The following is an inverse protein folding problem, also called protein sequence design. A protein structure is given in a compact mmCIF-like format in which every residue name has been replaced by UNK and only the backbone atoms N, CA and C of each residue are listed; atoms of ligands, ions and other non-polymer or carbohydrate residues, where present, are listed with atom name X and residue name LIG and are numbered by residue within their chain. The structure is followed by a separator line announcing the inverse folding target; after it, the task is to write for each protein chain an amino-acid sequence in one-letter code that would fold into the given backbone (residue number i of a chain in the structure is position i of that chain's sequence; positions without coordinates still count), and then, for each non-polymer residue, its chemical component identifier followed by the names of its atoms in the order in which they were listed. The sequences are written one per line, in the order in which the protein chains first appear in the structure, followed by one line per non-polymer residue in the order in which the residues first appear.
data_IF_662876039502
#
_entry.id   IF_662876039502
#
_cell.length_a   1.000
_cell.length_b   1.000
_cell.length_c   1.000
_cell.angle_alpha   90.00
_cell.angle_beta   90.00
_cell.angle_gamma   90.00
#
_symmetry.space_group_name_H-M   'P 1'
#
loop_
_entity.id
_entity.type
_entity.pdbx_description
1 polymer ?
#
# COMPACT_ATOMS: atom_id res chain seq x y z
N UNK A 1 12.03 -16.86 -8.21
CA UNK A 1 11.47 -18.34 -7.47
C UNK A 1 9.92 -18.51 -8.65
N UNK A 2 9.79 -19.51 -8.81
CA UNK A 2 8.59 -19.76 -9.63
C UNK A 2 7.30 -19.29 -8.67
N UNK A 3 6.66 -18.09 -8.89
CA UNK A 3 5.18 -17.93 -8.57
C UNK A 3 4.07 -18.28 -9.06
N UNK A 4 3.15 -18.41 -8.98
CA UNK A 4 1.31 -18.40 -9.28
C UNK A 4 0.71 -17.13 -7.93
N UNK A 5 0.19 -16.06 -8.90
CA UNK A 5 -0.27 -15.13 -8.90
C UNK A 5 -2.05 -16.16 -9.41
N UNK A 6 -3.31 -15.08 -8.41
CA UNK A 6 -4.20 -16.26 -8.33
C UNK A 6 -5.22 -14.91 -7.70
N UNK A 7 -6.19 -15.23 -8.74
CA UNK A 7 -7.71 -14.72 -8.37
C UNK A 7 -7.62 -13.49 -9.65
N UNK A 8 -8.90 -12.92 -9.53
CA UNK A 8 -9.52 -11.86 -10.92
C UNK A 8 -8.46 -10.93 -10.58
N UNK A 9 -8.69 -10.15 -9.73
CA UNK A 9 -7.68 -8.83 -9.61
C UNK A 9 -6.13 -8.85 -9.34
N UNK A 10 -5.97 -9.80 -8.83
CA UNK A 10 -4.24 -9.75 -8.53
C UNK A 10 -3.94 -9.88 -10.05
N UNK A 11 -4.79 -10.90 -10.66
CA UNK A 11 -3.90 -11.61 -12.11
C UNK A 11 -3.75 -10.08 -13.09
N UNK A 12 -5.32 -9.13 -13.16
CA UNK A 12 -5.65 -7.98 -13.65
C UNK A 12 -4.33 -7.07 -13.72
N UNK A 13 -4.44 -7.13 -12.02
CA UNK A 13 -3.32 -6.04 -11.75
C UNK A 13 -2.15 -5.86 -12.37
N UNK A 14 -1.54 -7.44 -12.26
CA UNK A 14 -0.28 -7.66 -12.58
C UNK A 14 0.37 -7.60 -14.24
N UNK A 15 -0.82 -7.86 -14.51
CA UNK A 15 -0.82 -8.06 -16.36
C UNK A 15 -0.95 -6.57 -16.35
N UNK A 16 -1.67 -5.48 -15.65
CA UNK A 16 -1.76 -3.94 -16.17
C UNK A 16 -0.47 -3.39 -15.69
N UNK A 17 0.35 -3.38 -14.78
CA UNK A 17 1.43 -2.50 -13.83
C UNK A 17 2.83 -3.01 -14.40
N UNK A 18 2.63 -4.52 -14.40
CA UNK A 18 3.78 -5.36 -14.90
C UNK A 18 5.34 -5.03 -14.09
N UNK A 19 4.78 -5.35 -12.71
CA UNK A 19 6.16 -4.69 -11.52
C UNK A 19 6.74 -6.19 -11.70
N UNK A 20 6.63 -7.45 -12.74
CA UNK A 20 7.01 -8.67 -12.67
C UNK A 20 7.23 -8.99 -14.11
N UNK A 21 8.24 -9.95 -13.81
CA UNK A 21 8.55 -10.46 -14.70
C UNK A 21 7.50 -11.50 -15.36
N UNK A 22 6.17 -11.60 -16.24
CA UNK A 22 5.34 -12.11 -16.20
C UNK A 22 5.98 -13.67 -17.52
N UNK A 23 5.57 -15.14 -17.42
CA UNK A 23 5.61 -15.77 -18.14
C UNK A 23 4.60 -16.76 -18.96
N UNK A 24 3.46 -16.46 -18.21
CA UNK A 24 2.29 -17.15 -18.66
C UNK A 24 1.10 -16.88 -17.73
N UNK A 25 -0.41 -16.84 -18.63
CA UNK A 25 -1.68 -16.60 -18.36
C UNK A 25 -2.16 -18.17 -17.98
N UNK A 26 -2.65 -18.69 -16.85
CA UNK A 26 -3.39 -19.78 -16.97
C UNK A 26 -5.03 -19.88 -16.65
N UNK A 27 -5.44 -20.20 -17.65
CA UNK A 27 -7.30 -19.93 -17.67
C UNK A 27 -7.85 -21.61 -17.61
N UNK A 28 -9.06 -21.29 -16.99
CA UNK A 28 -10.12 -22.66 -16.78
C UNK A 28 -10.50 -22.76 -17.78
N UNK A 29 -10.39 -24.01 -18.35
CA UNK A 29 -10.63 -24.89 -19.99
C UNK A 29 -11.78 -25.10 -20.27
N UNK A 30 -13.06 -24.59 -18.89
CA UNK A 30 -14.09 -24.98 -19.59
C UNK A 30 -14.96 -23.36 -19.82
N UNK A 31 -14.14 -22.31 -19.81
CA UNK A 31 -14.06 -20.83 -19.92
C UNK A 31 -14.24 -20.25 -21.70
N UNK A 32 -13.25 -21.28 -22.82
CA UNK A 32 -13.92 -21.17 -23.89
C UNK A 32 -15.33 -21.53 -24.10
N UNK A 33 -16.00 -23.09 -23.75
CA UNK A 33 -17.14 -23.51 -24.18
C UNK A 33 -18.17 -22.02 -24.13
N UNK A 34 -18.24 -21.55 -22.93
CA UNK A 34 -19.00 -21.15 -21.95
C UNK A 34 -19.27 -19.59 -22.34
N UNK A 35 -17.97 -19.03 -23.79
CA UNK A 35 -17.82 -18.14 -24.36
C UNK A 35 -18.73 -17.96 -25.15
N UNK A 36 -19.09 -18.99 -26.05
CA UNK A 36 -20.17 -19.11 -27.17
C UNK A 36 -21.27 -18.59 -26.84
N UNK A 37 -21.90 -18.94 -25.45
CA UNK A 37 -23.18 -18.86 -24.45
C UNK A 37 -23.20 -17.01 -24.71
N UNK A 38 -23.67 -16.17 -25.12
CA UNK A 38 -24.00 -14.87 -24.93
C UNK A 38 -23.22 -13.90 -23.93
N UNK A 39 -23.81 -14.23 -23.10
CA UNK A 39 -23.52 -13.70 -21.60
C UNK A 39 -21.84 -13.14 -21.23
N UNK A 40 -20.88 -14.33 -21.33
CA UNK A 40 -19.73 -14.43 -20.94
C UNK A 40 -18.40 -13.50 -21.87
N UNK A 41 -18.84 -13.04 -22.53
CA UNK A 41 -18.35 -11.70 -23.28
C UNK A 41 -17.65 -10.62 -22.59
N UNK A 42 -18.49 -10.10 -21.58
CA UNK A 42 -17.92 -9.42 -20.75
C UNK A 42 -17.63 -9.48 -19.52
N UNK A 43 -17.10 -10.83 -19.36
CA UNK A 43 -16.40 -11.27 -17.93
C UNK A 43 -15.17 -10.80 -17.62
N UNK A 44 -14.86 -10.58 -16.61
CA UNK A 44 -13.07 -9.93 -16.25
C UNK A 44 -12.23 -11.42 -16.56
N UNK A 45 -12.64 -12.43 -16.88
CA UNK A 45 -11.84 -13.11 -17.43
C UNK A 45 -11.82 -13.06 -19.04
N UNK A 46 -12.85 -12.49 -19.51
CA UNK A 46 -12.06 -12.38 -21.50
C UNK A 46 -11.58 -10.67 -20.93
N UNK A 47 -11.40 -9.71 -19.95
CA UNK A 47 -10.89 -8.90 -20.11
C UNK A 47 -9.15 -9.19 -19.67
N UNK A 48 -9.00 -9.66 -19.03
CA UNK A 48 -7.70 -10.07 -18.62
C UNK A 48 -7.03 -11.27 -20.04
N UNK A 49 -7.87 -11.70 -20.45
CA UNK A 49 -7.04 -12.72 -21.74
C UNK A 49 -6.66 -11.73 -23.02
N UNK A 50 -7.55 -10.62 -23.01
CA UNK A 50 -7.52 -9.53 -24.05
C UNK A 50 -6.01 -8.87 -23.74
N UNK A 51 -5.97 -8.78 -22.36
CA UNK A 51 -4.86 -7.79 -21.75
C UNK A 51 -3.45 -8.53 -21.78
N UNK A 52 -3.57 -10.14 -22.36
CA UNK A 52 -2.57 -10.84 -22.04
C UNK A 52 -1.87 -10.85 -23.18
N UNK A 53 -3.17 -11.03 -24.25
CA UNK A 53 -2.63 -11.36 -26.02
C UNK A 53 -2.35 -10.27 -26.15
N UNK A 54 -2.88 -8.84 -25.72
CA UNK A 54 -2.31 -7.81 -26.82
C UNK A 54 -1.15 -7.56 -26.08
N UNK A 55 -0.32 -8.39 -24.52
CA UNK A 55 0.94 -8.13 -24.36
C UNK A 55 1.93 -8.79 -24.63
N UNK A 56 1.31 -9.66 -25.39
CA UNK A 56 2.30 -10.54 -25.85
C UNK A 56 2.34 -12.02 -25.03
N UNK A 57 1.32 -11.97 -23.83
CA UNK A 57 1.79 -12.89 -22.71
C UNK A 57 1.16 -14.46 -22.80
N UNK A 58 2.08 -15.40 -23.16
CA UNK A 58 1.01 -16.99 -23.31
C UNK A 58 0.08 -17.00 -22.48
N UNK A 59 -0.74 -17.75 -23.32
CA UNK A 59 -2.47 -18.00 -22.69
C UNK A 59 -2.22 -19.56 -22.54
N UNK A 60 -2.35 -20.46 -21.50
CA UNK A 60 -2.41 -21.91 -21.40
C UNK A 60 -4.09 -22.17 -21.04
N UNK A 61 -4.58 -23.01 -20.95
CA UNK A 61 -5.95 -23.72 -20.14
C UNK A 61 -5.20 -25.23 -19.59
N UNK A 62 -6.43 -24.78 -18.41
CA UNK A 62 -6.11 -26.23 -17.38
C UNK A 62 -7.61 -26.45 -16.71
N UNK A 63 -7.60 -27.40 -16.15
CA UNK A 63 -8.83 -27.74 -15.40
C UNK A 63 -8.94 -27.00 -14.06
N UNK A 64 -10.08 -26.88 -13.40
CA UNK A 64 -9.98 -26.07 -12.12
C UNK A 64 -9.29 -26.97 -10.94
N UNK A 65 -9.44 -28.28 -10.52
CA UNK A 65 -8.79 -29.14 -9.88
C UNK A 65 -6.96 -29.18 -10.38
N UNK A 66 -6.27 -28.94 -11.47
CA UNK A 66 -5.10 -28.91 -11.62
C UNK A 66 -4.82 -27.35 -11.32
N UNK A 67 -4.90 -26.40 -11.54
CA UNK A 67 -5.16 -25.40 -10.86
C UNK A 67 -4.58 -24.92 -9.48
N UNK A 68 -6.26 -25.94 -9.02
CA UNK A 68 -6.00 -25.67 -7.43
C UNK A 68 -4.83 -26.66 -6.61
N UNK A 69 -3.77 -27.38 -7.65
CA UNK A 69 -2.58 -27.56 -7.39
C UNK A 69 -1.39 -27.29 -7.38
N UNK A 70 -1.89 -26.30 -8.23
CA UNK A 70 -0.64 -25.31 -8.31
C UNK A 70 -0.10 -24.60 -7.03
N UNK A 71 -1.56 -24.13 -6.40
CA UNK A 71 -1.72 -23.20 -5.45
C UNK A 71 -2.28 -23.57 -4.11
N UNK A 72 -1.72 -24.81 -3.40
CA UNK A 72 -2.39 -25.39 -2.58
C UNK A 72 -4.22 -25.45 -2.15
N UNK A 73 -4.65 -25.50 -3.38
CA UNK A 73 -6.20 -25.61 -2.83
C UNK A 73 -6.79 -23.88 -2.27
N UNK A 74 -6.25 -23.10 -2.52
CA UNK A 74 -6.28 -21.48 -2.64
C UNK A 74 -7.57 -21.16 -3.50
N UNK A 75 -8.28 -20.30 -3.12
CA UNK A 75 -9.06 -19.71 -3.75
C UNK A 75 -8.35 -18.57 -5.41
N UNK A 76 -8.87 -19.51 -6.22
CA UNK A 76 -8.16 -18.65 -7.89
C UNK A 76 -9.19 -18.37 -8.82
N UNK A 77 -10.48 -18.21 -8.27
CA UNK A 77 -11.77 -18.05 -9.26
C UNK A 77 -11.34 -18.42 -10.65
N UNK A 78 -10.31 -19.44 -10.89
CA UNK A 78 -10.43 -19.94 -12.52
C UNK A 78 -9.48 -19.34 -13.15
N UNK A 79 -7.90 -18.04 -12.80
CA UNK A 79 -7.07 -17.65 -13.50
C UNK A 79 -5.96 -17.65 -12.51
N UNK A 80 -4.91 -18.00 -13.39
CA UNK A 80 -3.63 -18.42 -12.31
C UNK A 80 -2.57 -17.34 -13.34
N UNK A 81 -1.76 -16.34 -12.55
CA UNK A 81 -0.70 -15.91 -13.48
C UNK A 81 0.85 -16.30 -12.93
N UNK A 82 1.61 -17.40 -13.97
CA UNK A 82 3.38 -17.59 -13.28
C UNK A 82 3.69 -16.13 -13.74
N UNK A 83 4.54 -15.87 -12.93
CA UNK A 83 5.48 -14.74 -12.40
C UNK A 83 6.64 -15.21 -11.86
N UNK A 84 7.52 -14.31 -12.05
CA UNK A 84 8.68 -14.21 -10.84
C UNK A 84 8.47 -13.24 -9.53
N UNK A 85 8.96 -13.39 -8.97
CA UNK A 85 9.27 -12.50 -7.19
C UNK A 85 8.59 -11.11 -7.96
N UNK A 86 7.67 -10.27 -6.81
CA UNK A 86 8.12 -8.56 -7.34
C UNK A 86 9.53 -8.15 -6.47
N UNK A 87 9.62 -7.13 -6.97
CA UNK A 87 11.39 -6.37 -6.97
C UNK A 87 10.71 -5.54 -5.71
N UNK A 88 11.77 -5.61 -4.66
CA UNK A 88 11.28 -4.39 -3.72
C UNK A 88 12.89 -4.36 -3.80
N UNK A 89 13.10 -2.95 -4.06
CA UNK A 89 14.12 -2.46 -4.03
C UNK A 89 14.88 -1.78 -2.83
N UNK A 90 16.23 -1.59 -2.40
CA UNK A 90 16.71 -0.77 -1.16
C UNK A 90 16.70 0.61 -1.59
N UNK A 91 16.72 1.23 -0.09
CA UNK A 91 16.47 2.22 -0.92
C UNK A 91 17.96 3.20 -1.11
N UNK A 92 18.04 4.15 -1.67
CA UNK A 92 19.03 4.66 -2.04
C UNK A 92 19.18 6.21 -2.87
N UNK A 93 19.62 7.09 -2.50
CA UNK A 93 19.69 8.57 -3.32
C UNK A 93 18.69 8.29 -4.83
N UNK A 94 19.09 7.38 -5.64
CA UNK A 94 18.75 7.15 -6.51
C UNK A 94 17.41 6.45 -7.36
N UNK A 95 17.26 5.70 -6.08
CA UNK A 95 15.97 4.82 -6.14
C UNK A 95 14.53 5.91 -5.76
N UNK A 96 15.04 6.67 -4.74
CA UNK A 96 14.30 7.98 -4.29
C UNK A 96 13.90 9.09 -5.31
N UNK A 97 14.98 9.58 -6.29
CA UNK A 97 15.20 10.28 -7.18
C UNK A 97 14.62 9.81 -8.05
N UNK A 98 14.61 8.45 -8.77
CA UNK A 98 13.73 8.03 -9.59
C UNK A 98 12.16 7.51 -9.38
N UNK A 99 11.94 7.60 -8.03
CA UNK A 99 10.39 7.62 -7.69
C UNK A 99 10.17 8.93 -7.65
N UNK A 100 10.66 10.07 -7.03
CA UNK A 100 10.21 10.94 -7.39
C UNK A 100 10.01 12.14 -8.91
N UNK A 101 11.02 11.42 -9.56
CA UNK A 101 10.92 11.77 -11.08
C UNK A 101 9.07 11.59 -12.01
N UNK A 102 8.88 10.53 -11.27
CA UNK A 102 7.06 10.04 -12.24
C UNK A 102 6.69 11.56 -11.61
N UNK A 103 6.71 12.05 -10.88
CA UNK A 103 5.89 13.42 -10.48
C UNK A 103 6.52 14.34 -11.17
N UNK A 104 7.46 14.46 -10.99
CA UNK A 104 8.18 16.29 -11.29
C UNK A 104 7.82 16.41 -12.79
N UNK A 105 7.57 15.63 -13.75
CA UNK A 105 6.59 15.68 -14.74
C UNK A 105 5.14 15.55 -14.70
N UNK A 106 4.77 17.00 -14.81
CA UNK A 106 3.30 18.11 -15.45
C UNK A 106 3.60 17.26 -16.78
N UNK A 107 3.19 16.07 -17.50
CA UNK A 107 2.73 15.63 -18.88
C UNK A 107 1.47 16.09 -19.32
N UNK A 108 1.10 17.69 -19.42
CA UNK A 108 0.05 18.16 -19.93
C UNK A 108 -0.82 17.12 -20.88
N UNK A 109 -0.30 15.88 -22.07
CA UNK A 109 -0.90 15.35 -22.56
C UNK A 109 -1.44 14.17 -22.12
N UNK A 110 -0.95 13.82 -21.03
CA UNK A 110 -1.58 12.25 -20.39
C UNK A 110 -3.03 12.39 -19.91
N UNK A 111 -3.88 12.83 -21.05
CA UNK A 111 -4.87 13.17 -21.02
C UNK A 111 -6.19 11.58 -21.29
N UNK A 112 -5.53 10.87 -20.52
CA UNK A 112 -5.93 9.67 -20.58
C UNK A 112 -6.97 9.56 -18.54
N UNK A 113 -7.92 9.91 -18.07
CA UNK A 113 -8.23 10.78 -17.05
C UNK A 113 -8.11 9.17 -15.35
N UNK A 114 -7.74 8.19 -16.40
CA UNK A 114 -7.17 7.48 -14.89
C UNK A 114 -6.10 7.48 -14.14
N UNK A 115 -4.42 7.95 -15.04
CA UNK A 115 -4.04 8.26 -14.36
C UNK A 115 -3.24 9.35 -13.39
N UNK A 116 -4.05 10.80 -14.06
CA UNK A 116 -4.07 11.46 -12.78
C UNK A 116 -4.75 11.41 -11.59
N UNK A 117 -5.13 10.77 -11.15
CA UNK A 117 -6.39 10.76 -9.87
C UNK A 117 -5.24 9.78 -8.72
N UNK A 118 -4.32 8.95 -9.48
CA UNK A 118 -4.02 8.37 -8.39
C UNK A 118 -2.55 7.98 -7.51
N UNK A 119 -2.00 8.80 -8.63
CA UNK A 119 -0.07 8.55 -7.60
C UNK A 119 -0.03 9.73 -6.91
N UNK A 120 -0.05 10.07 -5.82
CA UNK A 120 0.06 10.56 -4.38
C UNK A 120 1.60 10.53 -4.20
N UNK A 121 2.60 11.44 -3.92
CA UNK A 121 3.79 11.25 -3.25
C UNK A 121 4.11 10.60 -1.97
N UNK A 122 2.80 9.82 -1.79
CA UNK A 122 2.57 9.44 -0.28
C UNK A 122 3.17 7.79 -0.58
N UNK A 123 4.15 7.75 0.70
CA UNK A 123 4.24 5.81 1.19
C UNK A 123 4.22 5.44 2.34
N UNK A 124 4.01 4.25 2.32
CA UNK A 124 3.34 3.86 3.86
C UNK A 124 5.04 3.09 4.28
N UNK A 125 5.65 3.26 5.60
CA UNK A 125 6.95 3.03 6.35
C UNK A 125 6.05 1.64 7.07
N UNK A 126 6.31 0.49 6.87
CA UNK A 126 5.01 -1.00 6.99
C UNK A 126 6.69 -1.39 8.36
N UNK A 127 6.56 -0.96 10.35
CA UNK A 127 7.57 -1.26 11.12
C UNK A 127 6.89 -2.28 11.48
N UNK A 128 7.80 -3.81 12.15
CA UNK A 128 6.84 -4.96 12.91
C UNK A 128 5.74 -5.00 12.45
N UNK A 129 5.08 -5.06 11.31
CA UNK A 129 4.02 -5.60 11.03
C UNK A 129 4.38 -6.85 10.31
N UNK A 130 3.54 -8.30 11.43
CA UNK A 130 4.00 -9.40 11.13
C UNK A 130 2.48 -10.26 10.52
N UNK A 131 1.30 -9.10 10.77
CA UNK A 131 0.28 -10.01 10.18
C UNK A 131 0.34 -9.89 8.68
N UNK A 132 -0.62 -10.57 7.76
CA UNK A 132 -0.85 -10.98 6.02
C UNK A 132 -1.74 -9.86 6.03
N UNK A 133 -3.11 -10.27 6.81
CA UNK A 133 -4.48 -9.76 6.93
C UNK A 133 -4.26 -7.84 7.03
N UNK A 134 -3.49 -7.69 8.31
CA UNK A 134 -3.32 -6.21 8.58
C UNK A 134 -2.44 -5.82 6.84
N UNK A 135 -1.43 -6.37 6.46
CA UNK A 135 -0.68 -5.79 5.74
C UNK A 135 -1.82 -5.81 4.24
N UNK A 136 -2.60 -6.78 4.01
CA UNK A 136 -3.20 -6.62 2.90
C UNK A 136 -4.53 -5.53 2.80
N UNK A 137 -4.93 -5.66 4.13
CA UNK A 137 -6.30 -4.29 4.33
C UNK A 137 -5.59 -3.38 4.19
N UNK A 138 -4.47 -2.95 4.52
CA UNK A 138 -3.81 -1.40 4.59
C UNK A 138 -3.44 -1.25 3.41
N UNK A 139 -2.96 -1.98 2.15
CA UNK A 139 -2.58 -1.78 0.95
C UNK A 139 -3.48 -1.80 -0.15
N UNK A 140 -4.73 -2.40 0.23
CA UNK A 140 -6.16 -1.79 -0.21
C UNK A 140 -6.43 -0.48 0.11
N UNK A 141 -6.59 -0.07 1.37
CA UNK A 141 -7.08 1.19 1.75
C UNK A 141 -6.04 2.15 1.28
N UNK A 142 -4.51 1.83 1.03
CA UNK A 142 -3.51 3.09 0.59
C UNK A 142 -3.80 3.24 -0.85
N UNK A 143 -3.88 1.95 -1.67
CA UNK A 143 -3.99 2.54 -3.08
C UNK A 143 -5.49 3.32 -3.16
N UNK A 144 -6.49 2.81 -2.49
CA UNK A 144 -7.54 3.35 -2.67
C UNK A 144 -7.39 5.09 -2.19
N UNK A 145 -6.51 5.51 -1.49
CA UNK A 145 -6.45 6.57 -1.00
C UNK A 145 -5.47 7.88 -1.43
N UNK A 146 -4.83 6.87 -3.06
CA UNK A 146 -3.63 7.10 -3.60
C UNK A 146 -1.89 6.95 -3.18
N UNK A 147 -2.19 6.55 -2.38
CA UNK A 147 -0.41 5.85 -1.89
C UNK A 147 -0.04 4.89 -3.13
N UNK A 148 1.56 5.46 -3.08
CA UNK A 148 1.80 5.03 -4.22
C UNK A 148 3.71 3.88 -4.25
N UNK A 149 3.75 3.59 -2.74
CA UNK A 149 4.59 3.24 -2.29
C UNK A 149 4.63 2.68 -1.11
N UNK A 150 5.36 1.30 -0.62
CA UNK A 150 5.46 0.89 0.49
C UNK A 150 6.82 0.96 0.86
N UNK A 151 7.16 0.73 2.05
CA UNK A 151 8.53 0.79 2.12
C UNK A 151 8.31 -0.20 3.71
N UNK A 152 9.45 -1.36 3.35
CA UNK A 152 9.46 -2.19 4.84
C UNK A 152 10.48 -1.89 5.68
N UNK A 153 10.79 -1.68 6.87
CA UNK A 153 12.10 -1.67 7.88
C UNK A 153 12.85 -2.76 7.88
N UNK A 154 13.29 -2.75 8.31
CA UNK A 154 14.80 -3.77 8.97
C UNK A 154 14.28 -4.72 10.05
N UNK A 155 13.51 -3.81 10.84
CA UNK A 155 12.27 -5.09 11.11
C UNK A 155 11.88 -6.07 10.50
N UNK A 156 11.71 -7.10 11.75
CA UNK A 156 10.68 -7.95 11.00
C UNK A 156 9.25 -7.75 10.63
N UNK A 157 9.22 -7.88 8.82
CA UNK A 157 7.90 -7.30 8.90
C UNK A 157 7.90 -8.70 7.11
N UNK A 158 6.32 -9.17 7.37
CA UNK A 158 5.83 -9.75 6.32
C UNK A 158 6.10 -8.91 5.24
N UNK A 159 6.89 -10.28 3.93
CA UNK A 159 7.28 -10.44 2.89
C UNK A 159 6.43 -10.25 1.72
N UNK A 160 6.50 -9.11 0.47
CA UNK A 160 5.67 -9.13 -0.65
C UNK A 160 5.17 -11.20 -0.51
N UNK A 161 4.10 -11.48 -1.19
CA UNK A 161 3.65 -12.79 -1.91
C UNK A 161 2.71 -12.70 -2.75
N UNK A 162 1.90 -13.61 -2.90
CA UNK A 162 1.09 -13.77 -4.05
C UNK A 162 -0.30 -14.01 -2.86
N UNK A 163 -0.02 -14.13 -1.83
CA UNK A 163 -1.14 -14.44 -0.90
C UNK A 163 -1.33 -12.68 -0.44
N UNK A 164 -0.41 -12.31 -0.13
CA UNK A 164 -1.29 -10.40 -0.12
C UNK A 164 -1.27 -9.79 -1.68
N UNK A 165 -1.20 -10.06 -2.75
CA UNK A 165 -1.48 -9.43 -3.83
C UNK A 165 -3.17 -9.90 -3.47
N UNK A 166 -3.22 -11.09 -3.44
CA UNK A 166 -4.83 -11.44 -3.51
C UNK A 166 -5.82 -10.98 -2.13
N UNK A 167 -5.03 -10.65 -1.10
CA UNK A 167 -5.76 -10.04 0.18
C UNK A 167 -6.07 -8.78 -0.03
N UNK A 168 -4.23 -8.02 -0.76
CA UNK A 168 -5.03 -6.77 -1.04
C UNK A 168 -6.02 -6.55 -2.43
N UNK A 169 -6.73 -7.54 -3.09
CA UNK A 169 -7.44 -7.44 -4.30
C UNK A 169 -5.81 -6.75 -5.69
N UNK A 170 -5.31 -7.05 -5.95
CA UNK A 170 -3.96 -6.48 -6.49
C UNK A 170 -3.67 -5.23 -6.30
N UNK A 171 -3.98 -4.81 -5.12
CA UNK A 171 -3.44 -3.67 -4.75
C UNK A 171 -1.76 -3.15 -4.46
N UNK A 172 -1.45 -4.56 -4.26
CA UNK A 172 0.00 -4.61 -4.22
C UNK A 172 1.04 -4.53 -5.25
N UNK A 173 0.35 -4.63 -6.79
CA UNK A 173 1.18 -4.79 -7.69
C UNK A 173 0.95 -3.33 -8.54
N UNK A 174 0.10 -2.79 -7.73
CA UNK A 174 0.43 -0.92 -8.32
C UNK A 174 1.52 -0.04 -7.68
N UNK A 175 2.10 -0.63 -6.34
CA UNK A 175 2.64 -0.05 -5.68
C UNK A 175 4.50 -0.27 -5.73
N UNK A 176 5.35 0.64 -5.42
CA UNK A 176 6.34 0.47 -6.04
C UNK A 176 6.72 0.18 -4.08
N UNK A 177 7.83 -0.76 -4.20
CA UNK A 177 8.33 -1.43 -2.71
C UNK A 177 9.46 -1.01 -2.75
N UNK A 178 10.08 -1.04 -1.33
CA UNK A 178 10.97 -1.01 -0.85
C UNK A 178 11.30 -1.24 0.52
N UNK A 179 12.62 -1.79 0.32
CA UNK A 179 13.11 -1.98 1.80
C UNK A 179 14.69 -1.51 2.55
N UNK A 180 14.23 -1.10 3.56
CA UNK A 180 15.44 -0.35 4.63
C UNK A 180 16.24 -1.36 4.95
N UNK A 181 17.66 -1.00 4.51
CA UNK A 181 19.13 -1.73 4.81
C UNK A 181 19.28 -1.25 5.94
N UNK A 182 19.23 -0.21 6.30
CA UNK A 182 19.94 0.97 7.73
C UNK A 182 18.64 1.49 8.23
N UNK A 183 17.99 1.56 8.91
CA UNK A 183 16.71 2.33 9.51
C UNK A 183 17.17 4.13 9.39
N UNK A 184 18.80 4.09 9.96
CA UNK A 184 19.00 5.31 10.55
C UNK A 184 19.39 6.41 9.19
N UNK A 185 20.07 5.23 8.52
CA UNK A 185 20.72 6.30 7.04
C UNK A 185 19.17 6.50 6.06
N UNK A 186 19.00 5.61 5.47
CA UNK A 186 17.37 5.34 5.04
C UNK A 186 16.75 6.40 5.35
N UNK A 187 16.11 6.28 6.73
CA UNK A 187 15.34 7.51 6.90
C UNK A 187 15.94 9.12 7.15
N UNK A 188 17.49 9.02 7.18
CA UNK A 188 17.97 10.47 6.80
C UNK A 188 17.70 10.59 4.87
N UNK A 189 17.94 9.61 4.24
CA UNK A 189 17.85 9.64 2.87
C UNK A 189 16.49 10.42 2.47
N UNK A 190 15.59 9.60 3.09
CA UNK A 190 14.34 10.51 2.35
C UNK A 190 14.20 11.42 3.18
N UNK A 191 14.47 12.13 4.51
CA UNK A 191 14.97 13.44 5.03
C UNK A 191 15.67 14.57 4.05
N UNK A 192 16.69 14.30 3.65
CA UNK A 192 17.48 15.22 2.10
C UNK A 192 16.88 15.21 1.28
N UNK A 193 16.06 14.02 1.03
CA UNK A 193 15.50 14.17 -0.49
C UNK A 193 13.84 14.73 -0.15
N UNK A 194 13.35 15.01 1.06
CA UNK A 194 12.86 16.30 1.12
C UNK A 194 10.96 15.66 1.75
N UNK A 195 11.23 14.39 2.01
CA UNK A 195 9.97 13.99 2.07
C UNK A 195 9.84 14.72 3.99
N UNK A 196 8.59 14.36 4.12
CA UNK A 196 7.80 14.93 5.85
C UNK A 196 7.49 13.48 6.08
N UNK A 197 8.32 13.33 7.27
CA UNK A 197 8.05 11.74 7.73
C UNK A 197 7.18 11.50 9.27
N UNK A 198 5.78 11.16 9.15
CA UNK A 198 4.67 11.37 10.34
C UNK A 198 4.44 10.15 11.20
N UNK A 199 4.83 9.70 11.87
CA UNK A 199 4.60 8.28 12.63
C UNK A 199 3.48 8.09 13.45
N UNK A 200 2.75 6.77 13.27
CA UNK A 200 1.73 6.50 14.67
C UNK A 200 2.25 6.83 15.74
N UNK A 201 1.02 7.08 16.54
CA UNK A 201 1.37 5.95 18.53
C UNK A 201 -0.19 5.95 18.62
N UNK A 202 0.31 5.26 19.61
CA UNK A 202 -0.99 5.15 20.57
C UNK A 202 -1.37 5.77 21.99
N UNK A 203 -2.19 5.41 22.23
CA UNK A 203 -2.09 6.33 23.84
C UNK A 203 -1.24 5.98 25.11
N UNK A 204 -0.89 5.13 25.24
CA UNK A 204 0.22 4.50 26.25
C UNK A 204 1.73 4.72 26.01
N UNK A 205 2.24 5.09 24.91
CA UNK A 205 3.06 5.86 24.81
C UNK A 205 3.79 7.06 25.66
N UNK A 206 4.60 6.80 26.33
CA UNK A 206 5.43 7.62 26.95
C UNK A 206 6.02 8.95 26.48
N UNK A 207 5.58 9.56 25.43
CA UNK A 207 5.90 10.15 24.20
C UNK A 207 4.70 11.41 24.28
N UNK A 208 3.55 11.08 25.08
CA UNK A 208 2.26 11.90 24.90
C UNK A 208 2.70 13.36 24.84
N UNK A 209 3.70 13.37 25.82
CA UNK A 209 4.37 14.59 26.54
C UNK A 209 5.34 15.31 24.81
N UNK A 210 5.54 15.32 24.21
CA UNK A 210 6.38 15.54 22.98
C UNK A 210 5.29 16.26 22.34
N UNK A 211 6.38 17.41 21.75
CA UNK A 211 5.73 18.65 21.17
C UNK A 211 5.24 18.33 19.48
N UNK A 212 5.49 17.13 19.09
CA UNK A 212 5.54 16.81 18.06
C UNK A 212 3.95 15.70 18.05
N UNK A 213 3.63 15.44 18.96
CA UNK A 213 2.47 14.86 18.70
C UNK A 213 1.38 15.76 18.51
N UNK A 214 0.61 15.16 17.75
CA UNK A 214 -1.00 15.49 17.08
C UNK A 214 -1.84 14.44 16.90
N UNK A 215 -3.67 14.97 17.86
CA UNK A 215 -4.18 13.84 17.20
C UNK A 215 -4.81 14.16 15.68
N UNK A 216 -5.46 13.43 14.91
CA UNK A 216 -6.01 13.18 13.72
C UNK A 216 -6.94 14.36 13.51
N UNK A 217 -7.23 15.13 14.25
CA UNK A 217 -8.53 16.16 14.39
C UNK A 217 -7.45 17.18 14.43
N UNK A 218 -6.34 17.36 15.19
CA UNK A 218 -5.41 18.68 15.58
C UNK A 218 -4.83 19.23 13.81
N UNK A 219 -4.71 18.13 13.17
CA UNK A 219 -3.69 18.26 12.26
C UNK A 219 -4.14 19.46 11.02
N UNK A 220 -3.19 20.13 11.00
CA UNK A 220 -3.67 21.19 9.76
C UNK A 220 -3.08 20.90 8.75
N UNK A 221 -3.08 21.80 7.30
CA UNK A 221 -3.18 21.02 6.01
C UNK A 221 -1.61 21.54 5.86
N UNK A 222 -1.12 22.70 6.88
CA UNK A 222 0.57 23.15 6.64
C UNK A 222 0.96 22.36 7.31
N UNK A 223 0.65 21.59 8.20
CA UNK A 223 1.90 20.67 8.83
C UNK A 223 1.80 19.17 8.15
N UNK A 224 1.27 19.09 7.64
CA UNK A 224 1.17 17.60 6.27
C UNK A 224 1.90 18.15 5.20
N UNK A 225 2.54 19.22 4.85
CA UNK A 225 3.18 19.52 3.98
C UNK A 225 2.10 19.68 2.34
N UNK A 226 0.44 19.95 2.93
CA UNK A 226 -0.16 20.08 1.49
C UNK A 226 0.22 21.37 0.73
N UNK A 227 0.66 22.62 1.21
CA UNK A 227 0.94 23.76 0.10
C UNK A 227 2.66 23.96 0.37
N UNK A 228 3.27 23.00 0.61
CA UNK A 228 4.87 23.41 1.23
C UNK A 228 5.69 22.05 -0.34
N UNK A 229 6.91 21.66 -0.94
CA UNK A 229 7.34 20.92 -1.51
C UNK A 229 8.25 20.05 -1.05
N UNK A 230 8.64 20.76 0.47
CA UNK A 230 9.98 20.36 0.57
C UNK A 230 11.33 20.24 -0.02
N UNK A 231 11.39 21.06 -1.33
CA UNK A 231 12.41 21.62 -2.33
C UNK A 231 12.42 20.63 -3.04
N UNK A 232 11.64 19.39 -3.06
CA UNK A 232 11.30 19.10 -4.04
C UNK A 232 10.98 18.96 -5.42
N UNK A 233 10.21 20.68 -5.40
CA UNK A 233 9.26 20.91 -7.03
C UNK A 233 7.84 20.04 -6.56
N UNK A 234 7.63 19.25 -6.28
CA UNK A 234 6.17 18.48 -6.08
C UNK A 234 5.43 19.24 -4.52
N UNK A 235 4.59 19.61 -5.40
CA UNK A 235 3.32 20.37 -4.05
C UNK A 235 2.13 19.27 -4.34
N UNK A 236 1.54 18.55 -3.31
CA UNK A 236 1.94 18.37 -1.71
C UNK A 236 3.48 17.87 -1.40
N UNK A 237 4.14 18.22 -0.89
CA UNK A 237 5.37 17.73 -0.59
C UNK A 237 5.11 16.26 0.27
N UNK A 238 6.39 14.96 -0.61
CA UNK A 238 6.79 14.15 -0.33
C UNK A 238 6.03 13.36 0.95
N UNK A 239 5.59 12.43 1.06
CA UNK A 239 5.02 11.80 2.47
C UNK A 239 5.29 10.94 2.66
N UNK A 240 5.96 10.08 3.73
CA UNK A 240 6.24 8.90 4.83
C UNK A 240 5.19 8.66 5.62
N UNK A 241 4.43 7.81 5.74
CA UNK A 241 3.25 7.66 6.88
C UNK A 241 3.89 6.22 7.44
N UNK A 242 4.53 6.19 8.69
CA UNK A 242 4.80 4.68 9.46
C UNK A 242 4.15 4.65 10.24
N UNK A 243 3.67 3.38 10.22
CA UNK A 243 3.08 2.35 10.19
C UNK A 243 3.88 1.52 11.31
N UNK A 244 3.47 1.30 12.75
CA UNK A 244 3.82 0.28 13.91
C UNK A 244 2.84 -0.70 13.83
N UNK A 245 3.36 -2.07 14.64
CA UNK A 245 2.46 -2.98 15.19
C UNK A 245 1.66 -2.83 16.36
N UNK A 246 0.34 -3.33 16.88
CA UNK A 246 -0.35 -3.06 17.71
C UNK A 246 0.32 -3.21 18.75
N UNK A 247 1.49 -4.50 18.62
CA UNK A 247 2.10 -4.90 20.13
C UNK A 247 3.44 -3.73 20.27
N UNK A 248 4.48 -3.35 19.16
CA UNK A 248 5.33 -2.70 19.57
C UNK A 248 5.46 -1.50 19.36
N UNK A 249 4.56 -1.31 18.48
CA UNK A 249 4.52 0.00 17.94
C UNK A 249 5.39 0.68 16.69
N UNK A 250 6.25 1.76 16.81
CA UNK A 250 7.58 1.41 16.09
C UNK A 250 8.37 2.13 16.47
N UNK A 251 9.78 2.20 15.89
CA UNK A 251 11.16 1.51 15.87
C UNK A 251 11.65 2.49 16.63
N UNK A 252 12.10 2.82 18.34
CA UNK A 252 13.07 4.13 18.76
C UNK A 252 13.07 5.13 17.39
N UNK A 253 14.06 4.50 16.69
CA UNK A 253 14.73 5.10 15.31
C UNK A 253 13.79 5.61 14.48
N UNK A 254 13.09 5.11 13.94
CA UNK A 254 11.68 5.56 13.14
C UNK A 254 11.11 6.84 14.03
N UNK A 255 10.97 6.79 15.31
CA UNK A 255 10.14 7.66 16.36
C UNK A 255 11.07 8.88 16.49
N UNK A 256 12.11 8.83 16.43
CA UNK A 256 13.33 10.03 16.67
C UNK A 256 13.34 10.45 15.00
N UNK A 257 13.01 10.40 14.32
CA UNK A 257 13.30 10.82 12.81
C UNK A 257 12.09 10.97 12.09
N UNK A 258 10.90 10.71 13.30
CA UNK A 258 9.10 11.84 12.69
C UNK A 258 9.44 13.36 13.05
N UNK A 259 8.69 13.90 11.78
CA UNK A 259 8.71 15.21 12.14
C UNK A 259 6.81 15.41 12.85
N UNK A 260 6.32 14.74 12.26
CA UNK A 260 4.83 14.19 13.45
C UNK A 260 4.55 13.03 14.01
N UNK A 261 4.16 13.04 15.44
CA UNK A 261 3.94 11.59 15.91
C UNK A 261 2.20 11.95 15.76
N UNK A 262 1.65 11.05 15.63
CA UNK A 262 0.07 11.31 14.95
C UNK A 262 -0.54 9.99 15.82
N UNK A 263 -1.84 10.63 16.68
CA UNK A 263 -2.36 9.35 17.14
C UNK A 263 -3.97 9.73 16.94
N UNK A 264 -5.11 8.77 16.45
CA UNK A 264 -6.51 8.87 17.03
C UNK A 264 -6.81 9.03 17.81
N UNK A 265 -7.62 9.88 18.33
CA UNK A 265 -8.14 9.94 19.96
C UNK A 265 -9.40 9.00 19.97
N UNK A 266 -9.17 8.10 21.37
CA UNK A 266 -10.43 7.46 21.44
C UNK A 266 -11.67 8.03 22.35
N UNK A 267 -12.63 7.47 22.64
CA UNK A 267 -13.49 7.71 23.36
C UNK A 267 -12.53 7.22 25.05
N UNK A 268 -11.69 6.54 25.43
CA UNK A 268 -11.38 6.20 26.58
C UNK A 268 -10.65 7.61 27.12
N UNK A 269 -10.02 8.57 26.12
CA UNK A 269 -9.21 10.20 26.72
C UNK A 269 -10.81 11.19 27.46
N UNK A 270 -11.87 10.71 26.95
CA UNK A 270 -12.53 11.55 27.66
C UNK A 270 -13.51 10.69 28.81
N UNK A 271 -13.02 9.11 29.18
CA UNK A 271 -14.02 8.68 30.17
C UNK A 271 -13.32 8.81 31.50
N UNK A 272 -13.17 9.74 32.44
CA UNK A 272 -13.26 9.94 33.95
C UNK A 272 -13.98 8.96 34.39
N UNK A 273 -14.46 7.66 34.11
CA UNK A 273 -15.37 7.26 35.04
C UNK A 273 -14.82 5.79 35.82
N UNK A 274 -14.69 6.32 37.25
CA UNK A 274 -13.99 5.50 38.24
C UNK A 274 -14.53 4.26 38.24
N UNK A 275 -15.44 3.46 37.95
CA UNK A 275 -15.82 2.20 38.10
C UNK A 275 -15.76 1.48 37.16
N UNK A 276 -15.37 1.44 35.83
CA UNK A 276 -14.63 0.78 34.93
C UNK A 276 -13.36 0.80 34.91
N UNK A 277 -12.33 -0.13 34.97
CA UNK A 277 -11.49 0.25 34.73
C UNK A 277 -10.91 0.47 33.08
N UNK A 278 -10.54 1.44 32.95
CA UNK A 278 -9.81 2.32 31.82
C UNK A 278 -8.87 0.88 31.01
N UNK A 279 -8.52 0.12 31.56
CA UNK A 279 -8.08 -1.25 31.08
C UNK A 279 -8.60 -2.07 30.36
N UNK A 280 -9.84 -2.18 30.62
CA UNK A 280 -11.10 -3.37 30.08
C UNK A 280 -11.64 -3.00 28.81
N UNK A 281 -11.27 -1.64 28.33
CA UNK A 281 -11.31 -1.54 26.89
C UNK A 281 -10.34 -1.32 25.86
N UNK A 282 -10.40 -1.92 24.38
CA UNK A 282 -9.11 -1.50 23.82
C UNK A 282 -8.04 -0.07 23.44
N UNK A 283 -6.84 -0.23 24.14
CA UNK A 283 -5.55 0.97 24.28
C UNK A 283 -6.10 1.32 23.09
N UNK A 284 -5.82 0.94 21.68
CA UNK A 284 -5.58 1.29 20.54
C UNK A 284 -6.70 0.45 19.43
N UNK A 285 -6.65 1.26 18.16
CA UNK A 285 -7.26 0.30 16.99
C UNK A 285 -6.66 -0.45 16.49
N UNK A 286 -7.07 -1.22 15.74
CA UNK A 286 -6.45 -2.41 14.62
C UNK A 286 -5.34 -1.81 13.80
N UNK A 287 -4.21 -1.52 13.47
CA UNK A 287 -3.34 -0.69 12.67
C UNK A 287 -4.29 -0.77 10.88
N UNK A 288 -5.10 -1.37 10.56
CA UNK A 288 -5.38 -1.69 9.61
C UNK A 288 -6.76 -0.65 9.26
N UNK A 289 -7.13 -0.76 10.31
CA UNK A 289 -8.03 0.35 10.45
C UNK A 289 -7.78 2.13 10.89
N UNK A 290 -6.75 1.89 11.82
CA UNK A 290 -6.18 3.29 12.20
C UNK A 290 -5.48 3.81 10.79
N UNK A 291 -4.93 2.92 9.86
CA UNK A 291 -4.71 3.44 8.53
C UNK A 291 -5.42 3.88 7.47
N UNK A 292 -6.72 3.61 7.39
CA UNK A 292 -7.48 3.98 6.90
C UNK A 292 -8.29 5.11 7.11
N UNK A 293 -8.23 5.47 8.48
CA UNK A 293 -8.83 6.56 9.37
C UNK A 293 -7.63 7.80 8.62
N UNK A 294 -6.39 7.50 9.57
CA UNK A 294 -5.44 8.76 8.85
C UNK A 294 -5.06 8.56 7.25
N UNK A 295 -4.67 7.91 6.42
CA UNK A 295 -4.90 8.15 4.92
C UNK A 295 -6.19 8.56 4.42
N UNK A 296 -7.26 8.78 4.96
CA UNK A 296 -8.48 9.72 4.81
C UNK A 296 -8.32 11.03 5.47
N UNK A 297 -8.15 11.02 6.37
CA UNK A 297 -7.55 12.49 6.90
C UNK A 297 -6.69 13.14 6.10
N UNK A 298 -5.74 12.44 5.68
CA UNK A 298 -4.04 13.25 5.38
C UNK A 298 -4.72 13.45 3.67
N UNK A 299 -5.29 12.79 3.10
CA UNK A 299 -6.42 12.71 1.62
C UNK A 299 -6.69 14.20 1.44
N UNK A 300 -7.72 14.29 2.62
CA UNK A 300 -8.64 15.40 3.09
C UNK A 300 -8.07 16.66 3.02
N UNK A 301 -6.98 17.00 4.31
CA UNK A 301 -5.88 17.80 4.39
C UNK A 301 -5.05 18.36 3.00
N UNK A 302 -4.06 17.26 2.33
CA UNK A 302 -3.68 17.77 1.48
C UNK A 302 -3.83 17.84 -0.09
N UNK A 303 -5.36 17.07 -0.01
CA UNK A 303 -5.71 17.59 -1.32
C UNK A 303 -7.35 17.94 -1.66
N UNK A 304 -7.50 19.11 -2.37
CA UNK A 304 -8.97 19.42 -2.46
C UNK A 304 -10.20 18.27 -2.90
N UNK A 305 -11.08 18.80 -2.32
CA UNK A 305 -12.51 17.75 -2.63
C UNK A 305 -12.65 16.95 -4.21
N UNK A 306 -12.52 18.21 -5.11
CA UNK A 306 -12.44 17.85 -6.75
C UNK A 306 -11.73 17.14 -7.00
N UNK A 307 -10.35 16.56 -6.05
CA UNK A 307 -8.79 15.70 -6.70
C UNK A 307 -9.16 14.62 -5.84
N UNK A 308 -9.89 13.96 -4.94
CA UNK A 308 -9.95 12.98 -4.34
C UNK A 308 -10.50 12.11 -5.10
#
# INVERSE_FOLDING_TARGET
MKQFLYGIHPVLSALCFKQRKIKQLIIREDWLENRMNKGLAYSWISRIHSIAQNSGVPVSFASMAAMGTLINGRAHQGVLLEADDITVEPISRRSISNFLSFYSFTNPECSQDFIRIRNRPVALLIDHLTDVMNLGSILRSAVFFGTSAVIFSTAPCVAPSPLISKLSAGAMESLSLFRFTDTVDDLKILSEAGFLVIGTMGLDSSLSSDNRCRTSFSLTAEEVGAYDDGGTGITPRPLVLALGSEARGLSPEVVKACDILLRIPGSQETCSDPVVPVLAYPSSLNVAVATGILLYQLANLRYPAETL
#
